data_IF_863464736925
#
_entry.id   IF_863464736925
#
_cell.length_a   1.000
_cell.length_b   1.000
_cell.length_c   1.000
_cell.angle_alpha   90.00
_cell.angle_beta   90.00
_cell.angle_gamma   90.00
#
_symmetry.space_group_name_H-M   'P 1'
#
loop_
_entity.id
_entity.type
_entity.pdbx_description
1 polymer ?
#
# COMPACT_ATOMS: atom_id res chain seq x y z
N UNK A 1 13.42 -6.56 6.98
CA UNK A 1 13.43 -7.52 6.41
C UNK A 1 15.48 -7.63 6.56
N UNK A 2 15.88 -8.59 6.66
CA UNK A 2 16.99 -9.07 6.54
C UNK A 2 17.59 -8.80 5.41
N UNK A 3 18.73 -7.99 4.39
CA UNK A 3 18.66 -7.86 3.18
C UNK A 3 19.42 -9.71 3.00
N UNK A 4 18.68 -10.57 3.28
CA UNK A 4 19.02 -12.09 3.31
C UNK A 4 18.35 -12.97 1.86
N UNK A 5 17.27 -12.45 1.29
CA UNK A 5 16.22 -13.23 0.42
C UNK A 5 16.45 -12.17 -0.61
N UNK A 6 16.24 -13.40 -2.01
CA UNK A 6 16.54 -12.28 -3.22
C UNK A 6 14.76 -12.07 -3.42
N UNK A 7 14.61 -11.39 -4.47
CA UNK A 7 13.49 -10.88 -5.31
C UNK A 7 12.04 -11.65 -5.74
N UNK A 8 12.55 -12.94 -5.92
CA UNK A 8 11.89 -14.09 -6.36
C UNK A 8 10.66 -14.44 -4.82
N UNK A 9 11.52 -14.70 -4.16
CA UNK A 9 11.92 -15.33 -2.46
C UNK A 9 10.71 -14.02 -1.77
N UNK A 10 10.68 -12.61 -2.05
CA UNK A 10 10.53 -11.34 -1.29
C UNK A 10 8.57 -11.59 -2.14
N UNK A 11 8.72 -11.30 -3.08
CA UNK A 11 7.36 -11.36 -4.02
C UNK A 11 6.59 -12.50 -3.66
N UNK A 12 7.41 -13.65 -3.89
CA UNK A 12 6.26 -14.75 -3.75
C UNK A 12 5.71 -15.01 -2.39
N UNK A 13 6.90 -14.87 -1.21
CA UNK A 13 5.98 -14.29 -0.51
C UNK A 13 4.75 -13.31 0.24
N UNK A 14 5.17 -12.33 -0.93
CA UNK A 14 3.85 -11.11 -0.53
C UNK A 14 2.95 -11.46 -1.59
N UNK A 15 2.50 -12.53 -2.34
CA UNK A 15 1.97 -12.90 -3.38
C UNK A 15 0.81 -14.01 -2.18
N UNK A 16 1.48 -14.69 -1.69
CA UNK A 16 1.13 -16.07 -1.01
C UNK A 16 0.08 -15.23 0.15
N UNK A 17 0.87 -14.23 1.06
CA UNK A 17 0.00 -13.69 2.41
C UNK A 17 -1.21 -13.02 1.46
N UNK A 18 -0.96 -12.40 0.36
CA UNK A 18 -2.22 -11.70 -0.55
C UNK A 18 -3.17 -12.57 -1.08
N UNK A 19 -2.91 -13.96 -1.21
CA UNK A 19 -3.99 -15.08 -1.08
C UNK A 19 -4.44 -15.64 -0.01
N UNK A 20 -3.69 -15.36 1.00
CA UNK A 20 -4.14 -15.83 2.23
C UNK A 20 -5.40 -15.36 3.37
N UNK A 21 -5.13 -13.70 2.55
CA UNK A 21 -6.06 -12.97 2.99
C UNK A 21 -7.62 -12.69 2.32
N UNK A 22 -7.14 -13.39 1.06
CA UNK A 22 -8.28 -12.82 0.07
C UNK A 22 -9.11 -14.43 0.54
N UNK A 23 -8.03 -15.70 0.49
CA UNK A 23 -8.94 -16.62 1.25
C UNK A 23 -10.00 -17.01 2.66
N UNK A 24 -9.05 -16.10 3.52
CA UNK A 24 -9.56 -15.66 5.03
C UNK A 24 -11.10 -14.84 4.61
N UNK A 25 -10.77 -13.75 3.70
CA UNK A 25 -12.10 -12.80 3.79
C UNK A 25 -12.41 -12.42 2.13
N UNK A 26 -12.83 -13.73 1.53
CA UNK A 26 -13.23 -13.34 0.32
C UNK A 26 -14.03 -11.93 -0.50
N UNK A 27 -14.40 -11.56 0.69
CA UNK A 27 -15.33 -10.59 0.22
C UNK A 27 -15.22 -9.12 0.63
N UNK A 28 -13.95 -9.05 1.27
CA UNK A 28 -12.98 -7.90 1.42
C UNK A 28 -11.59 -7.56 1.15
N UNK A 29 -11.30 -8.91 0.54
CA UNK A 29 -9.66 -8.90 -0.36
C UNK A 29 -9.70 -9.45 -1.61
N UNK A 30 -8.84 -9.30 -2.25
CA UNK A 30 -7.87 -10.11 -3.66
C UNK A 30 -6.40 -9.77 -3.89
N UNK A 31 -6.33 -11.29 -4.42
CA UNK A 31 -5.14 -10.72 -4.83
C UNK A 31 -4.72 -10.78 -6.32
N UNK A 32 -5.84 -10.92 -7.24
CA UNK A 32 -6.11 -10.71 -8.30
C UNK A 32 -6.14 -9.21 -9.10
N UNK A 33 -5.10 -9.26 -10.32
CA UNK A 33 -4.38 -8.15 -10.65
C UNK A 33 -6.08 -7.47 -11.57
N UNK A 34 -6.99 -7.86 -11.98
CA UNK A 34 -8.10 -7.78 -13.02
C UNK A 34 -9.11 -6.61 -11.58
N UNK A 35 -8.78 -5.62 -12.32
CA UNK A 35 -10.15 -4.26 -11.92
C UNK A 35 -11.22 -5.12 -11.86
N UNK A 36 -11.91 -6.22 -12.57
CA UNK A 36 -13.34 -6.58 -12.19
C UNK A 36 -13.12 -7.26 -11.01
N UNK A 37 -12.14 -8.00 -10.90
CA UNK A 37 -12.21 -8.70 -9.50
C UNK A 37 -11.72 -7.87 -8.39
N UNK A 38 -11.46 -6.50 -8.23
CA UNK A 38 -11.56 -5.73 -6.91
C UNK A 38 -12.74 -5.20 -6.54
N UNK A 39 -14.12 -4.55 -8.07
CA UNK A 39 -15.19 -4.08 -7.47
C UNK A 39 -15.38 -4.68 -5.86
N UNK A 40 -15.86 -3.65 -4.98
CA UNK A 40 -16.13 -3.88 -3.95
C UNK A 40 -15.16 -4.44 -3.06
N UNK A 41 -13.84 -4.51 -3.51
CA UNK A 41 -13.04 -5.34 -2.77
C UNK A 41 -11.54 -4.37 -2.39
N UNK A 42 -10.42 -4.83 -1.81
CA UNK A 42 -9.21 -4.29 -1.59
C UNK A 42 -8.58 -5.01 -2.27
N UNK A 43 -7.73 -4.75 -3.78
CA UNK A 43 -6.46 -5.54 -3.83
C UNK A 43 -5.14 -5.63 -2.92
N UNK A 44 -4.99 -6.72 -2.30
CA UNK A 44 -3.13 -6.74 -1.69
C UNK A 44 -2.31 -6.81 -2.95
N UNK A 45 -1.87 -5.54 -3.17
CA UNK A 45 -0.69 -5.35 -4.04
C UNK A 45 0.96 -5.65 -3.76
N UNK A 46 0.87 -6.52 -4.38
CA UNK A 46 1.91 -7.32 -4.17
C UNK A 46 3.00 -6.90 -4.89
N UNK A 47 2.82 -6.22 -6.21
CA UNK A 47 3.63 -6.44 -7.50
C UNK A 47 4.97 -5.74 -7.46
N UNK A 48 4.85 -4.54 -6.24
CA UNK A 48 5.75 -3.80 -5.80
C UNK A 48 6.97 -4.43 -5.36
N UNK A 49 7.49 -5.34 -5.12
CA UNK A 49 8.16 -6.44 -4.43
C UNK A 49 9.12 -7.32 -5.36
N UNK A 50 9.06 -7.36 -7.17
CA UNK A 50 9.59 -7.17 -7.81
C UNK A 50 10.92 -6.57 -8.04
N UNK A 51 11.87 -7.12 -8.60
CA UNK A 51 13.59 -6.51 -8.86
C UNK A 51 12.98 -4.96 -10.01
N UNK A 52 13.30 -3.98 -10.01
CA UNK A 52 12.69 -2.46 -10.96
C UNK A 52 11.59 -2.33 -10.37
N UNK A 53 10.82 -2.98 -9.70
CA UNK A 53 9.53 -2.08 -9.44
C UNK A 53 9.74 -0.87 -8.52
N UNK A 54 8.68 0.22 -8.52
CA UNK A 54 9.10 1.68 -7.14
C UNK A 54 8.04 1.65 -6.44
N UNK A 55 7.80 2.22 -5.56
CA UNK A 55 7.26 2.64 -4.71
C UNK A 55 7.14 4.28 -4.15
N UNK A 56 6.44 5.21 -3.94
CA UNK A 56 6.17 6.30 -3.26
C UNK A 56 7.25 6.33 -2.80
N UNK A 57 8.03 7.47 -2.19
CA UNK A 57 9.12 7.37 -1.28
C UNK A 57 8.18 8.61 0.47
N UNK A 58 8.77 7.66 1.42
CA UNK A 58 7.63 8.73 2.29
C UNK A 58 8.42 10.03 2.04
N UNK A 59 7.42 11.11 3.11
CA UNK A 59 7.55 11.99 2.77
C UNK A 59 7.44 13.26 1.26
N UNK A 60 7.39 12.31 0.10
CA UNK A 60 7.35 12.91 -1.30
C UNK A 60 6.28 12.94 -1.55
N UNK A 61 5.46 14.29 -2.45
CA UNK A 61 4.89 15.05 -2.81
C UNK A 61 3.53 13.98 -3.98
N UNK A 62 2.19 14.29 -4.13
CA UNK A 62 1.96 13.24 -5.18
C UNK A 62 1.74 14.64 -6.12
N UNK A 63 1.68 14.46 -7.49
CA UNK A 63 1.09 15.43 -8.68
C UNK A 63 -0.28 15.05 -8.81
N UNK A 64 -1.53 15.32 -7.85
CA UNK A 64 -2.60 15.23 -7.70
C UNK A 64 -3.40 16.69 -6.91
N UNK A 65 -4.14 16.87 -7.01
CA UNK A 65 -4.69 18.04 -6.30
C UNK A 65 -4.97 18.47 -5.13
N UNK A 66 -3.80 19.24 -4.48
CA UNK A 66 -3.62 19.58 -2.56
C UNK A 66 -2.28 18.97 -2.57
N UNK A 67 -1.60 18.77 -3.65
CA UNK A 67 -0.18 18.10 -3.53
C UNK A 67 0.08 17.22 -2.44
N UNK A 68 -0.39 16.39 -1.78
CA UNK A 68 -0.65 15.74 -0.88
C UNK A 68 0.53 14.86 -0.46
N UNK A 69 1.17 14.60 0.53
CA UNK A 69 2.42 13.75 0.85
C UNK A 69 2.19 12.48 1.51
N UNK A 70 3.32 11.83 1.11
CA UNK A 70 3.40 10.06 1.43
C UNK A 70 3.61 10.25 2.88
N UNK A 71 2.67 10.79 3.93
CA UNK A 71 3.25 10.57 5.20
C UNK A 71 3.28 9.63 5.94
N UNK A 72 4.13 9.05 6.80
CA UNK A 72 4.38 7.84 7.71
C UNK A 72 3.06 8.24 8.87
N UNK A 73 2.45 7.23 9.30
CA UNK A 73 1.22 7.36 10.52
C UNK A 73 1.63 6.70 11.50
N UNK A 74 0.94 6.97 12.43
CA UNK A 74 0.90 5.66 13.57
C UNK A 74 -0.72 4.69 13.60
N UNK A 75 -0.53 3.56 14.52
CA UNK A 75 -1.41 2.66 14.43
C UNK A 75 -3.32 3.66 15.11
N UNK A 76 -2.35 4.49 15.91
CA UNK A 76 -3.90 5.33 16.72
C UNK A 76 -3.81 6.29 16.00
N UNK A 77 -3.58 7.08 15.21
CA UNK A 77 -4.15 7.72 13.99
C UNK A 77 -4.95 7.08 12.83
N UNK A 78 -4.41 6.05 12.62
CA UNK A 78 -5.03 5.37 11.32
C UNK A 78 -6.24 4.96 12.39
N UNK A 79 -6.50 4.20 13.45
CA UNK A 79 -7.57 4.10 14.31
C UNK A 79 -8.79 5.26 14.31
N UNK A 80 -8.00 6.46 14.41
CA UNK A 80 -9.02 7.29 14.44
C UNK A 80 -9.32 8.08 12.90
N UNK A 81 -8.93 7.10 11.79
CA UNK A 81 -9.02 7.57 10.67
C UNK A 81 -8.72 8.40 9.41
N UNK A 82 -7.40 8.61 10.16
CA UNK A 82 -6.75 9.36 8.81
C UNK A 82 -7.16 9.05 7.77
N UNK A 83 -7.03 10.04 6.50
CA UNK A 83 -7.42 10.21 5.57
C UNK A 83 -6.31 9.69 4.16
N UNK A 84 -6.33 9.08 3.57
CA UNK A 84 -4.60 8.91 2.57
C UNK A 84 -4.70 10.22 2.39
N UNK A 85 -5.24 11.16 2.31
CA UNK A 85 -4.66 12.63 1.61
C UNK A 85 -4.67 13.44 2.43
N UNK A 86 -4.66 13.20 4.14
CA UNK A 86 -4.74 14.08 4.71
C UNK A 86 -3.49 15.36 5.29
N UNK A 87 -2.61 14.80 4.50
CA UNK A 87 -1.35 15.94 4.35
C UNK A 87 -1.33 16.61 3.45
N UNK A 88 -1.74 17.65 2.81
CA UNK A 88 -1.35 18.65 1.66
C UNK A 88 0.08 19.55 1.78
N UNK A 89 0.80 19.34 0.89
CA UNK A 89 2.30 20.53 0.80
C UNK A 89 1.84 21.98 1.60
N UNK A 90 2.46 22.07 2.92
CA UNK A 90 2.61 23.65 3.09
C UNK A 90 1.47 24.01 4.27
N UNK A 91 0.99 22.27 5.03
CA UNK A 91 0.57 22.55 5.97
C UNK A 91 1.37 22.03 7.20
N UNK A 92 1.15 22.89 8.43
CA UNK A 92 2.38 22.47 9.63
C UNK A 92 1.78 21.10 9.74
N UNK A 93 0.77 20.17 9.67
CA UNK A 93 0.57 19.07 10.12
C UNK A 93 1.60 18.19 9.23
N UNK A 94 2.36 18.70 7.55
CA UNK A 94 3.03 18.04 6.75
C UNK A 94 4.69 17.58 7.21
N UNK A 95 4.49 18.37 8.41
CA UNK A 95 6.37 18.75 9.07
C UNK A 95 6.77 18.06 10.33
#
# INVERSE_FOLDING_TARGET
LEASADWDEVKDFAHDFARALEQAAPNRYTATLSKKARTGKIFVDYLRNGRGSTTVAPYSSRAKKGATVSMPVTWPELEKGVAPNAFPLGDASAL
#
